data_IF_537444553398
#
_entry.id   IF_537444553398
#
_cell.length_a   1.000
_cell.length_b   1.000
_cell.length_c   1.000
_cell.angle_alpha   90.00
_cell.angle_beta   90.00
_cell.angle_gamma   90.00
#
_symmetry.space_group_name_H-M   'P 1'
#
loop_
_entity.id
_entity.type
_entity.pdbx_description
1 polymer ?
#
# COMPACT_ATOMS: atom_id res chain seq x y z
N UNK A 1 -32.31 -17.76 47.22
CA UNK A 1 -31.68 -17.03 46.29
C UNK A 1 -30.19 -17.17 45.86
N UNK A 2 -29.81 -18.38 45.40
CA UNK A 2 -29.09 -18.26 44.40
C UNK A 2 -27.63 -17.61 44.08
N UNK A 3 -26.88 -18.49 44.36
CA UNK A 3 -26.48 -19.46 43.55
C UNK A 3 -24.56 -18.62 43.58
N UNK A 4 -23.96 -19.21 43.89
CA UNK A 4 -22.45 -18.76 43.82
C UNK A 4 -21.86 -19.93 42.31
N UNK A 5 -21.55 -18.55 40.80
CA UNK A 5 -21.55 -19.38 39.79
C UNK A 5 -19.96 -19.42 39.78
N UNK A 6 -19.59 -20.62 39.55
CA UNK A 6 -17.95 -20.84 39.94
C UNK A 6 -17.81 -20.86 38.49
N UNK A 7 -17.15 -19.68 37.67
CA UNK A 7 -17.04 -19.96 36.43
C UNK A 7 -15.97 -20.81 36.06
N UNK A 8 -15.92 -22.04 35.52
CA UNK A 8 -15.25 -22.81 35.26
C UNK A 8 -14.61 -22.65 33.75
N UNK A 9 -13.50 -21.98 33.98
CA UNK A 9 -13.16 -21.64 32.43
C UNK A 9 -13.00 -23.56 31.71
N UNK A 10 -13.91 -23.07 30.86
CA UNK A 10 -13.91 -24.35 30.34
C UNK A 10 -12.47 -24.38 28.92
N UNK A 11 -11.13 -24.13 29.35
CA UNK A 11 -9.88 -24.19 28.75
C UNK A 11 -10.07 -25.47 27.87
N UNK A 12 -10.77 -26.27 26.67
CA UNK A 12 -10.91 -27.09 26.45
C UNK A 12 -11.91 -27.70 25.04
N UNK A 13 -11.78 -26.75 24.15
CA UNK A 13 -12.39 -26.74 23.16
C UNK A 13 -12.06 -26.33 21.44
N UNK A 14 -10.53 -25.94 21.51
CA UNK A 14 -10.14 -24.89 20.52
C UNK A 14 -8.98 -25.91 20.18
N UNK A 15 -8.71 -27.18 20.05
CA UNK A 15 -6.86 -27.88 19.99
C UNK A 15 -7.65 -28.71 18.83
N UNK A 16 -8.59 -28.47 17.65
CA UNK A 16 -9.08 -29.07 16.55
C UNK A 16 -9.48 -28.43 15.80
N UNK A 17 -8.42 -27.37 15.25
CA UNK A 17 -8.96 -26.54 13.85
C UNK A 17 -7.40 -26.62 13.27
N UNK A 18 -6.94 -27.86 12.41
CA UNK A 18 -6.51 -27.85 11.63
C UNK A 18 -6.89 -27.41 10.00
N UNK A 19 -6.40 -25.90 9.56
CA UNK A 19 -6.68 -25.62 8.64
C UNK A 19 -5.18 -24.81 8.23
N UNK A 20 -4.38 -26.15 7.46
CA UNK A 20 -3.26 -25.23 6.70
C UNK A 20 -3.98 -24.37 5.85
N UNK A 21 -3.97 -23.02 6.23
CA UNK A 21 -4.09 -21.76 5.15
C UNK A 21 -2.48 -21.87 4.57
N UNK A 22 -2.38 -22.50 3.47
CA UNK A 22 -0.98 -21.77 2.71
C UNK A 22 -1.21 -20.85 2.74
N UNK A 23 0.31 -20.42 3.49
CA UNK A 23 0.69 -18.84 3.64
C UNK A 23 0.75 -18.43 1.81
N UNK A 24 0.05 -17.52 1.21
CA UNK A 24 -0.02 -17.32 -0.46
C UNK A 24 1.35 -16.15 0.27
N UNK A 25 2.57 -16.81 -0.30
CA UNK A 25 3.55 -15.63 -0.32
C UNK A 25 3.49 -15.08 -1.71
N UNK A 26 2.65 -13.89 -1.29
CA UNK A 26 2.65 -12.84 -2.29
C UNK A 26 4.08 -12.41 -2.44
N UNK A 27 4.58 -12.84 -3.60
CA UNK A 27 6.05 -12.26 -4.38
C UNK A 27 6.11 -10.50 -4.13
N UNK A 28 7.02 -10.30 -3.26
CA UNK A 28 7.38 -9.25 -2.97
C UNK A 28 7.87 -8.65 -4.22
N UNK A 29 7.00 -7.60 -5.23
CA UNK A 29 8.03 -7.20 -6.22
C UNK A 29 8.54 -6.26 -6.05
N UNK A 30 9.60 -6.62 -6.23
CA UNK A 30 11.36 -6.16 -5.51
C UNK A 30 11.19 -4.82 -6.74
N UNK A 31 10.62 -3.65 -6.03
CA UNK A 31 10.53 -2.88 -7.69
C UNK A 31 12.14 -2.01 -7.24
N UNK A 32 12.25 -1.74 -8.38
CA UNK A 32 13.48 -1.22 -8.99
C UNK A 32 13.45 0.11 -8.99
N UNK A 33 12.60 0.94 -9.17
CA UNK A 33 12.16 2.44 -9.08
C UNK A 33 12.06 3.10 -7.79
N UNK A 34 12.48 4.26 -7.27
CA UNK A 34 12.09 4.98 -6.20
C UNK A 34 10.74 5.56 -5.73
N UNK A 35 9.75 5.02 -4.70
CA UNK A 35 8.82 4.93 -4.75
C UNK A 35 8.50 6.45 -4.21
N UNK A 36 8.27 7.00 -5.35
CA UNK A 36 7.86 8.94 -5.06
C UNK A 36 6.35 8.93 -4.49
N UNK A 37 6.76 9.83 -3.54
CA UNK A 37 5.67 9.65 -2.77
C UNK A 37 4.80 11.07 -3.22
N UNK A 38 3.02 10.92 -2.19
CA UNK A 38 2.67 12.15 -3.02
C UNK A 38 3.03 13.64 -2.84
N UNK A 39 3.91 13.28 -1.38
CA UNK A 39 4.34 15.18 -1.37
C UNK A 39 6.03 15.27 -1.86
N UNK A 40 6.58 14.02 -2.41
CA UNK A 40 7.51 14.18 -2.92
C UNK A 40 7.93 15.58 -4.38
N UNK A 41 9.27 16.07 -4.43
CA UNK A 41 9.28 16.92 -4.96
C UNK A 41 9.50 16.40 -7.10
N UNK A 42 8.78 16.26 -7.81
CA UNK A 42 9.71 15.57 -9.21
C UNK A 42 9.50 16.75 -10.19
N UNK A 43 10.69 15.94 -11.01
CA UNK A 43 10.79 17.25 -12.50
C UNK A 43 10.14 16.61 -13.06
N UNK A 44 9.25 17.23 -14.34
CA UNK A 44 8.53 16.67 -15.21
C UNK A 44 8.71 17.76 -16.64
N UNK A 45 8.75 16.62 -17.53
CA UNK A 45 8.95 17.50 -18.49
C UNK A 45 7.47 17.35 -19.65
N UNK A 46 6.89 18.61 -20.01
CA UNK A 46 6.29 18.57 -21.21
C UNK A 46 6.25 17.52 -22.54
N UNK A 47 5.61 17.24 -22.90
CA UNK A 47 5.91 16.22 -24.76
C UNK A 47 5.63 17.23 -25.97
N UNK A 48 5.20 18.10 -25.63
CA UNK A 48 4.45 19.01 -26.66
C UNK A 48 5.84 20.51 -26.62
N UNK A 49 6.01 20.51 -25.35
CA UNK A 49 6.88 22.01 -25.72
C UNK A 49 8.66 21.71 -25.67
N UNK A 50 8.72 20.22 -24.41
CA UNK A 50 9.85 20.50 -23.98
C UNK A 50 10.18 21.06 -22.45
N UNK A 51 9.38 22.13 -22.11
CA UNK A 51 9.50 22.17 -20.72
C UNK A 51 9.74 21.61 -19.68
N UNK A 52 10.98 21.97 -19.14
CA UNK A 52 10.77 21.26 -17.87
C UNK A 52 10.20 22.08 -16.58
N UNK A 53 9.35 21.26 -15.51
CA UNK A 53 8.75 22.03 -13.93
C UNK A 53 8.99 21.26 -13.25
N UNK A 54 9.39 21.53 -11.84
CA UNK A 54 9.57 21.04 -10.62
C UNK A 54 8.31 21.34 -9.69
N UNK A 55 7.82 20.58 -9.36
CA UNK A 55 6.86 20.52 -8.58
C UNK A 55 6.42 18.68 -7.51
N UNK A 56 5.48 19.06 -6.96
CA UNK A 56 5.12 18.04 -5.82
C UNK A 56 4.50 16.87 -6.64
N UNK A 57 4.92 15.59 -6.29
CA UNK A 57 3.94 14.78 -7.21
C UNK A 57 2.39 14.73 -7.29
N UNK A 58 2.01 14.80 -6.09
CA UNK A 58 0.76 15.40 -6.06
C UNK A 58 -0.12 16.41 -7.28
N UNK A 59 0.67 17.33 -7.44
CA UNK A 59 0.26 17.94 -8.84
C UNK A 59 0.90 17.54 -10.28
N UNK A 60 1.89 17.28 -10.20
CA UNK A 60 2.39 16.13 -10.81
C UNK A 60 1.46 14.95 -11.84
N UNK A 61 0.79 14.42 -10.74
CA UNK A 61 0.20 13.39 -10.82
C UNK A 61 -1.02 13.31 -12.01
N UNK A 62 -1.74 14.88 -11.78
CA UNK A 62 -3.03 14.77 -12.59
C UNK A 62 -2.58 15.05 -14.16
N UNK A 63 -1.41 15.82 -13.99
CA UNK A 63 -0.45 15.97 -15.60
C UNK A 63 0.30 15.05 -16.37
N UNK A 64 0.38 13.97 -15.66
CA UNK A 64 1.33 12.74 -15.86
C UNK A 64 0.41 11.58 -16.43
N UNK A 65 -1.24 11.85 -15.73
CA UNK A 65 -2.16 11.13 -15.72
C UNK A 65 -3.17 11.35 -17.14
N UNK A 66 -3.08 12.81 -17.21
CA UNK A 66 -3.65 13.04 -18.52
C UNK A 66 -2.71 12.93 -19.82
N UNK A 67 -1.26 12.43 -19.44
CA UNK A 67 -0.57 12.30 -20.76
C UNK A 67 0.12 13.49 -21.39
N UNK A 68 -0.05 14.51 -20.79
CA UNK A 68 0.81 16.05 -21.47
C UNK A 68 2.44 16.05 -20.96
N UNK A 69 2.39 15.42 -19.73
CA UNK A 69 3.69 15.36 -19.09
C UNK A 69 4.30 14.09 -18.59
N UNK A 70 5.66 13.94 -18.85
CA UNK A 70 6.11 12.49 -18.31
C UNK A 70 7.35 12.95 -17.13
N UNK A 71 7.66 12.09 -16.39
CA UNK A 71 8.23 12.11 -15.11
C UNK A 71 9.69 12.19 -15.73
N UNK A 72 10.87 12.91 -15.34
CA UNK A 72 12.38 12.37 -16.04
C UNK A 72 13.04 12.21 -14.67
N UNK A 73 12.78 12.78 -13.62
CA UNK A 73 13.62 12.57 -12.44
C UNK A 73 12.80 12.33 -11.21
#
# INVERSE_FOLDING_TARGET
KTSKDEIVSSESANREAGQTQQRQVTETIVRDQPKINRNDTVTIQNVASGQTQEMKYKKAESLIANGTWVLVH
#
